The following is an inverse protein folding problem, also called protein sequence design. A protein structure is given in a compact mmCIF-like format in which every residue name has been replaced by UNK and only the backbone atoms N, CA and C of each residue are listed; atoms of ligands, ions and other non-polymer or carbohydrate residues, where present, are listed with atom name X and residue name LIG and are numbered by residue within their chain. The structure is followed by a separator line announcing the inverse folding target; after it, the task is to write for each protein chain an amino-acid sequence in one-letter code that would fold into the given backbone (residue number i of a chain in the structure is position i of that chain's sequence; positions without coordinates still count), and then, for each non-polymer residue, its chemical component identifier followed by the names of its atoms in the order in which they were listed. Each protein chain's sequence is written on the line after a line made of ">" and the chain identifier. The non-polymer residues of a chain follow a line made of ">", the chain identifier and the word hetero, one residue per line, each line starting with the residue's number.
data_IF_435330871655
#
_entry.id   IF_435330871655
#
_cell.length_a   1.000
_cell.length_b   1.000
_cell.length_c   1.000
_cell.angle_alpha   90.00
_cell.angle_beta   90.00
_cell.angle_gamma   90.00
#
_symmetry.space_group_name_H-M   'P 1'
#
loop_
_entity.id
_entity.type
_entity.pdbx_description
1 polymer ?
#
# COMPACT_ATOMS: atom_id res chain seq x y z
N UNK A 1 11.51 10.49 -6.18
CA UNK A 1 10.94 10.52 -4.81
C UNK A 1 11.10 8.98 -4.12
N UNK A 2 11.03 9.01 -3.23
CA UNK A 2 10.95 7.88 -2.02
C UNK A 2 10.41 8.21 -0.81
N UNK A 3 10.03 6.82 -0.16
CA UNK A 3 9.34 6.62 0.88
C UNK A 3 9.73 7.76 2.39
N UNK A 4 11.20 7.80 1.96
CA UNK A 4 12.67 8.18 2.92
C UNK A 4 12.17 9.83 3.27
N UNK A 5 11.22 10.56 2.26
CA UNK A 5 10.88 12.31 2.14
C UNK A 5 9.87 12.05 2.87
N UNK A 6 9.17 11.09 3.29
CA UNK A 6 7.85 11.61 3.86
C UNK A 6 8.52 11.76 5.72
N UNK A 7 7.14 12.21 6.41
CA UNK A 7 7.04 12.71 7.71
C UNK A 7 7.54 11.16 8.54
N UNK A 8 8.72 11.08 9.73
CA UNK A 8 9.07 9.92 10.46
C UNK A 8 7.48 9.23 10.13
N UNK A 9 6.84 9.11 11.20
CA UNK A 9 5.40 8.78 11.79
C UNK A 9 5.06 8.25 10.46
N UNK A 10 4.75 8.75 9.50
CA UNK A 10 3.52 8.12 7.75
C UNK A 10 4.93 6.95 7.82
N UNK A 11 6.17 7.19 7.43
CA UNK A 11 6.96 6.10 7.01
C UNK A 11 7.24 5.01 8.00
N UNK A 12 7.38 5.24 9.39
CA UNK A 12 7.29 4.49 10.19
C UNK A 12 5.56 3.06 10.24
N UNK A 13 5.04 4.15 9.95
CA UNK A 13 3.42 3.57 9.79
C UNK A 13 3.45 2.57 8.75
N UNK A 14 4.05 2.75 7.40
CA UNK A 14 3.83 2.00 6.49
C UNK A 14 4.98 1.08 6.47
N UNK A 15 6.23 0.88 7.22
CA UNK A 15 7.11 -0.08 7.49
C UNK A 15 6.53 -0.91 8.34
N UNK A 16 6.09 -0.65 9.29
CA UNK A 16 5.21 -1.32 10.18
C UNK A 16 4.35 -2.05 9.44
N UNK A 17 3.36 -1.69 9.01
CA UNK A 17 2.52 -2.66 8.14
C UNK A 17 3.10 -3.49 7.07
N UNK A 18 4.08 -3.08 6.49
CA UNK A 18 4.91 -4.13 5.66
C UNK A 18 5.51 -5.51 6.57
N UNK A 19 5.97 -4.69 7.47
CA UNK A 19 6.98 -5.59 7.89
C UNK A 19 5.08 -6.98 8.49
N UNK A 20 4.18 -6.47 9.16
CA UNK A 20 3.90 -7.49 9.71
C UNK A 20 2.63 -8.20 8.38
N UNK A 21 2.33 -7.45 7.33
CA UNK A 21 1.82 -8.42 6.33
C UNK A 21 2.65 -9.84 6.08
N UNK A 22 4.14 -9.58 5.44
CA UNK A 22 5.33 -10.16 5.47
C UNK A 22 5.51 -11.58 5.97
N UNK A 23 5.08 -11.15 7.59
CA UNK A 23 5.49 -11.84 8.46
C UNK A 23 4.05 -13.26 8.47
N UNK A 24 3.21 -12.46 8.01
CA UNK A 24 1.92 -13.59 8.51
C UNK A 24 1.36 -14.06 7.20
N UNK A 25 1.42 -13.01 5.58
CA UNK A 25 0.93 -13.66 4.27
C UNK A 25 1.90 -13.29 3.32
N UNK A 26 1.79 -14.23 2.32
CA UNK A 26 2.66 -14.15 1.21
C UNK A 26 2.87 -12.70 0.53
N UNK A 27 3.03 -11.57 0.77
CA UNK A 27 3.32 -10.58 0.20
C UNK A 27 4.50 -10.29 -0.59
N UNK A 28 3.73 -9.90 -1.95
CA UNK A 28 4.67 -9.89 -3.20
C UNK A 28 5.30 -8.53 -3.52
N UNK A 29 4.53 -7.58 -2.95
CA UNK A 29 4.98 -6.01 -2.83
C UNK A 29 4.13 -5.31 -3.12
N UNK A 30 4.73 -3.51 -2.03
CA UNK A 30 3.94 -2.58 -1.38
C UNK A 30 4.44 -1.71 -2.22
N UNK A 31 3.64 -0.30 -2.83
CA UNK A 31 3.90 1.14 -3.10
C UNK A 31 2.40 1.52 -2.69
N UNK A 32 3.62 3.04 -2.34
CA UNK A 32 2.61 4.40 -2.02
C UNK A 32 2.24 4.47 -3.33
N UNK A 33 1.08 5.34 -3.90
CA UNK A 33 0.81 5.98 -4.70
C UNK A 33 -0.19 7.32 -4.61
N UNK A 34 -0.19 7.93 -5.07
CA UNK A 34 -1.65 9.15 -5.33
C UNK A 34 -0.69 10.22 -4.58
N UNK A 35 -1.32 11.20 -3.78
CA UNK A 35 -0.80 12.73 -4.05
C UNK A 35 0.35 12.60 -2.90
N UNK A 36 0.75 11.63 -1.69
CA UNK A 36 2.01 11.82 -0.99
C UNK A 36 2.77 11.19 -1.67
N UNK A 37 2.61 10.13 -2.79
CA UNK A 37 3.67 9.44 -3.43
C UNK A 37 3.97 10.86 -4.80
N UNK A 38 3.49 11.63 -4.96
CA UNK A 38 3.73 12.77 -6.08
C UNK A 38 4.29 13.50 -5.32
N UNK A 39 4.09 14.05 -4.17
CA UNK A 39 4.57 14.70 -3.31
C UNK A 39 3.94 16.29 -3.22
N UNK A 40 2.65 16.10 -3.35
CA UNK A 40 1.64 17.51 -3.63
C UNK A 40 0.44 17.44 -2.83
N UNK A 41 0.53 16.68 -1.73
CA UNK A 41 -0.35 15.93 -0.43
C UNK A 41 -0.31 17.14 0.38
N UNK A 42 -1.42 17.25 1.56
CA UNK A 42 -1.06 18.27 2.60
C UNK A 42 -0.84 17.31 3.78
N UNK A 43 -0.63 17.67 4.95
CA UNK A 43 -0.63 17.16 6.05
C UNK A 43 -1.14 16.14 6.36
N UNK A 44 -2.87 16.00 5.87
CA UNK A 44 -3.81 15.12 6.60
C UNK A 44 -4.18 14.26 5.31
N UNK A 45 -3.84 14.20 4.38
CA UNK A 45 -3.83 13.82 3.10
C UNK A 45 -3.59 11.84 3.32
N UNK A 46 -4.32 11.02 3.01
CA UNK A 46 -4.37 9.54 3.03
C UNK A 46 -2.81 9.14 2.42
N UNK A 47 -2.89 8.02 3.04
CA UNK A 47 -1.59 7.30 2.43
C UNK A 47 -1.89 6.30 1.73
N UNK A 48 -2.10 6.46 0.32
CA UNK A 48 -2.96 5.39 -0.34
C UNK A 48 -1.88 4.48 -0.95
N UNK A 49 -1.68 3.15 -0.36
CA UNK A 49 -1.14 2.06 -0.66
C UNK A 49 -1.45 0.64 -1.51
N UNK A 50 -0.66 0.41 -2.94
CA UNK A 50 -1.01 -0.67 -3.70
C UNK A 50 -0.31 -2.23 -2.55
N UNK A 51 -1.21 -3.21 -2.47
CA UNK A 51 -0.52 -4.12 -1.56
C UNK A 51 -0.76 -5.64 -2.15
N UNK A 52 0.05 -6.45 -2.55
CA UNK A 52 0.02 -7.25 -3.33
C UNK A 52 0.41 -8.31 -2.89
N UNK A 53 -0.78 -9.46 -2.43
CA UNK A 53 -0.48 -10.54 -1.73
C UNK A 53 -0.70 -11.50 -3.12
N UNK A 54 0.51 -12.95 -3.24
CA UNK A 54 0.22 -13.98 -4.18
C UNK A 54 -0.96 -14.93 -3.95
N UNK A 55 -1.72 -15.17 -3.20
CA UNK A 55 -2.37 -15.60 -2.65
C UNK A 55 -3.55 -14.89 -1.66
N UNK A 56 -4.86 -14.79 -2.47
CA UNK A 56 -5.64 -14.17 -1.35
C UNK A 56 -6.85 -14.43 -1.59
N UNK A 57 -7.30 -14.49 -0.81
CA UNK A 57 -8.94 -14.92 0.04
C UNK A 57 -9.52 -13.80 0.84
N UNK A 58 -10.44 -13.79 1.51
CA UNK A 58 -11.49 -12.36 1.94
C UNK A 58 -10.89 -11.92 3.53
N UNK A 59 -10.39 -13.71 4.27
CA UNK A 59 -10.01 -13.36 5.25
C UNK A 59 -8.53 -12.69 6.02
N UNK A 60 -7.45 -13.14 4.28
CA UNK A 60 -6.14 -12.48 4.03
C UNK A 60 -6.38 -11.39 4.54
N UNK A 61 -7.42 -10.75 3.09
CA UNK A 61 -7.90 -9.25 2.88
C UNK A 61 -7.95 -8.50 3.70
N UNK A 62 -9.33 -8.93 5.09
CA UNK A 62 -9.83 -8.64 6.09
C UNK A 62 -8.62 -8.31 7.02
N UNK A 63 -7.43 -8.99 7.04
CA UNK A 63 -6.19 -9.38 7.58
C UNK A 63 -5.72 -8.35 7.50
N UNK A 64 -5.33 -8.39 6.40
CA UNK A 64 -4.82 -6.99 5.62
C UNK A 64 -5.54 -5.18 5.76
N UNK A 65 -6.69 -5.55 5.81
CA UNK A 65 -7.17 -4.36 6.10
C UNK A 65 -6.88 -3.57 7.63
N UNK A 66 -7.11 -4.68 8.50
CA UNK A 66 -7.06 -4.37 9.67
C UNK A 66 -5.65 -4.70 10.31
N UNK A 67 -4.50 -4.69 10.01
CA UNK A 67 -3.20 -4.58 10.27
C UNK A 67 -2.73 -2.83 9.45
N UNK A 68 -3.60 -1.98 8.24
CA UNK A 68 -3.53 -0.98 8.13
C UNK A 68 -4.43 -0.01 9.31
N UNK A 69 -5.15 -0.37 9.38
CA UNK A 69 -6.15 0.69 10.02
C UNK A 69 -5.13 0.78 11.83
N UNK A 70 -4.51 -0.43 12.43
CA UNK A 70 -4.13 -0.02 13.81
C UNK A 70 -2.75 -0.16 13.67
N UNK A 71 -2.62 0.04 12.61
CA UNK A 71 -0.90 0.81 12.25
C UNK A 71 -1.06 2.31 11.68
N UNK A 72 -2.35 2.46 11.52
CA UNK A 72 -2.74 3.97 11.22
C UNK A 72 -3.41 4.83 12.70
N UNK A 73 -3.46 3.90 13.56
CA UNK A 73 -3.99 4.04 14.70
C UNK A 73 -2.65 4.48 15.54
N UNK A 74 -1.70 3.27 15.52
CA UNK A 74 -0.54 3.40 16.64
C UNK A 74 0.13 4.52 16.05
N UNK A 75 0.63 4.98 14.68
CA UNK A 75 1.11 5.90 14.00
C UNK A 75 0.65 7.30 13.97
N UNK A 76 -0.33 7.50 14.22
CA UNK A 76 -1.16 8.79 13.84
C UNK A 76 -1.03 8.90 12.31
N UNK A 77 -1.64 8.39 11.62
CA UNK A 77 -1.63 8.12 9.59
C UNK A 77 -3.29 8.00 9.82
N UNK A 78 -3.64 8.24 8.56
CA UNK A 78 -4.50 6.94 7.81
C UNK A 78 -4.08 6.67 6.50
N UNK A 79 -4.51 5.38 6.56
CA UNK A 79 -3.71 4.20 5.23
C UNK A 79 -4.81 3.95 4.84
N UNK A 80 -4.83 3.85 3.41
CA UNK A 80 -5.98 3.90 2.54
C UNK A 80 -5.76 2.35 1.64
N UNK A 81 -5.61 1.28 1.91
CA UNK A 81 -4.80 0.24 1.12
C UNK A 81 -5.77 -0.16 -0.08
N UNK A 82 -4.94 -0.60 -1.15
CA UNK A 82 -6.05 -1.38 -2.29
C UNK A 82 -5.35 -2.65 -2.41
N UNK A 83 -6.09 -3.63 -2.06
CA UNK A 83 -5.11 -5.03 -2.33
C UNK A 83 -5.19 -5.48 -3.51
N UNK A 84 -4.31 -6.09 -4.60
CA UNK A 84 -4.18 -7.18 -5.49
C UNK A 84 -4.28 -8.88 -5.62
N UNK A 85 -4.36 -9.77 -6.04
CA UNK A 85 -3.70 -11.07 -5.84
C UNK A 85 -2.79 -11.17 -7.14
N UNK A 86 -1.88 -11.96 -6.69
CA UNK A 86 -0.78 -12.35 -8.11
C UNK A 86 -1.38 -13.11 -8.95
N UNK A 87 -2.70 -13.19 -8.62
CA UNK A 87 -3.77 -13.74 -9.97
C UNK A 87 -3.97 -12.65 -10.72
N UNK A 88 -4.56 -11.65 -9.86
CA UNK A 88 -5.51 -10.71 -10.65
C UNK A 88 -4.44 -9.42 -11.70
N UNK A 89 -3.20 -9.47 -10.83
CA UNK A 89 -1.82 -9.00 -11.82
C UNK A 89 -1.17 -9.63 -12.96
N UNK A 90 -1.85 -10.96 -12.86
CA UNK A 90 -0.94 -11.93 -13.79
C UNK A 90 -2.33 -11.72 -15.27
N UNK A 91 -3.17 -11.27 -15.15
CA UNK A 91 -4.39 -10.82 -16.28
C UNK A 91 -4.06 -9.62 -16.84
N UNK A 92 -3.63 -8.93 -18.22
CA UNK A 92 -3.52 -7.95 -19.09
C UNK A 92 -4.52 -6.86 -18.34
N UNK A 93 -5.88 -7.48 -18.45
CA UNK A 93 -6.94 -6.73 -18.14
C UNK A 93 -6.94 -5.90 -17.28
N UNK A 94 -6.57 -6.50 -15.72
CA UNK A 94 -6.21 -5.70 -14.74
C UNK A 94 -4.97 -4.42 -15.01
N UNK A 95 -3.73 -4.69 -16.06
CA UNK A 95 -2.55 -4.03 -16.01
C UNK A 95 -2.81 -3.10 -17.10
N UNK A 96 -3.81 -3.38 -17.73
CA UNK A 96 -4.02 -2.20 -18.74
C UNK A 96 -5.08 -0.86 -18.40
N UNK A 97 -5.23 -0.92 -16.89
CA UNK A 97 -6.23 -0.16 -16.46
C UNK A 97 -5.59 1.05 -15.74
N UNK A 98 -6.03 2.32 -16.60
CA UNK A 98 -5.57 3.76 -16.01
C UNK A 98 -4.89 3.64 -14.59
N UNK A 99 -5.56 3.40 -13.62
CA UNK A 99 -5.20 3.15 -12.54
C UNK A 99 -3.72 2.58 -12.59
N UNK A 100 -4.28 1.51 -12.82
CA UNK A 100 -2.91 0.41 -12.99
C UNK A 100 -1.56 1.02 -13.19
N UNK A 101 -1.59 1.04 -14.45
CA UNK A 101 -0.62 1.94 -15.45
C UNK A 101 -0.08 3.17 -14.63
N UNK A 102 -0.97 4.32 -14.06
CA UNK A 102 -0.77 4.94 -13.08
C UNK A 102 0.26 4.67 -11.99
N UNK A 103 -0.42 3.82 -10.97
CA UNK A 103 0.58 2.65 -10.22
C UNK A 103 2.09 2.33 -10.57
N UNK A 104 2.46 2.21 -11.22
CA UNK A 104 3.75 1.70 -12.25
C UNK A 104 4.46 2.95 -12.14
N UNK A 105 3.78 3.73 -13.24
CA UNK A 105 4.62 5.57 -13.06
C UNK A 105 4.83 5.85 -12.24
N UNK A 106 4.23 6.25 -11.02
CA UNK A 106 4.30 7.10 -9.85
C UNK A 106 4.18 6.58 -8.31
N UNK A 107 4.18 5.25 -8.07
CA UNK A 107 4.46 4.23 -7.59
C UNK A 107 5.78 4.22 -6.79
N UNK A 108 6.07 4.48 -5.22
CA UNK A 108 7.28 4.42 -4.32
C UNK A 108 7.28 3.20 -4.26
N UNK A 109 8.01 2.08 -4.12
CA UNK A 109 8.61 0.92 -3.23
C UNK A 109 8.52 1.26 -1.84
N UNK A 110 7.70 0.43 -1.25
CA UNK A 110 7.89 0.69 0.29
C UNK A 110 8.81 -0.82 1.03
#
# INVERSE_FOLDING_TARGET
>A
MTIKELPKRERAALLAVKEEIARRYPLRWMKLFGSKARGDADAESDLDVAIVIEELNWEIEKGVYEICFYAGLEHDALISPIVYSGHELSQSRTRSTPFFKNLELEGLPI
#
